data_IF_951544955011
#
_entry.id   IF_951544955011
#
_cell.length_a   1.000
_cell.length_b   1.000
_cell.length_c   1.000
_cell.angle_alpha   90.00
_cell.angle_beta   90.00
_cell.angle_gamma   90.00
#
_symmetry.space_group_name_H-M   'P 1'
#
loop_
_entity.id
_entity.type
_entity.pdbx_description
1 polymer ?
#
# COMPACT_ATOMS: atom_id res chain seq x y z
N UNK A 1 -4.40 12.16 -30.46
CA UNK A 1 -3.53 10.71 -30.89
C UNK A 1 -2.01 10.87 -30.41
N UNK A 2 -1.11 11.17 -30.60
CA UNK A 2 -0.03 11.71 -29.98
C UNK A 2 0.23 11.47 -28.75
N UNK A 3 -0.72 12.14 -27.74
CA UNK A 3 -0.92 12.08 -26.10
C UNK A 3 -0.43 10.46 -25.62
N UNK A 4 -1.27 9.79 -26.25
CA UNK A 4 -1.35 7.95 -25.74
C UNK A 4 -0.05 7.24 -26.02
N UNK A 5 0.02 7.35 -26.87
CA UNK A 5 1.06 6.39 -27.95
C UNK A 5 2.45 6.63 -26.40
N UNK A 6 2.70 7.88 -26.41
CA UNK A 6 4.34 8.27 -25.16
C UNK A 6 3.73 7.32 -23.70
N UNK A 7 2.68 7.30 -22.70
CA UNK A 7 2.43 6.67 -22.20
C UNK A 7 2.70 5.25 -22.40
N UNK A 8 1.80 4.64 -23.09
CA UNK A 8 1.80 3.32 -24.21
C UNK A 8 3.43 2.86 -23.82
N UNK A 9 4.39 3.22 -24.84
CA UNK A 9 5.74 3.29 -25.01
C UNK A 9 6.41 3.41 -23.87
N UNK A 10 6.36 3.90 -22.47
CA UNK A 10 6.91 4.17 -21.03
C UNK A 10 6.49 3.01 -20.10
N UNK A 11 5.33 2.64 -20.09
CA UNK A 11 4.46 1.37 -19.50
C UNK A 11 5.64 -0.24 -20.28
N UNK A 12 5.38 0.01 -21.58
CA UNK A 12 5.73 -1.38 -22.58
C UNK A 12 7.39 -1.82 -22.44
N UNK A 13 7.65 -0.36 -21.79
CA UNK A 13 9.34 0.00 -21.47
C UNK A 13 9.53 -0.57 -20.14
N UNK A 14 8.91 -0.60 -19.12
CA UNK A 14 8.79 -0.42 -17.99
C UNK A 14 9.53 0.94 -17.18
N UNK A 15 9.67 1.78 -17.79
CA UNK A 15 10.31 3.31 -17.51
C UNK A 15 9.86 3.69 -16.75
N UNK A 16 8.24 3.77 -15.99
CA UNK A 16 7.79 4.09 -15.13
C UNK A 16 7.23 2.94 -14.09
N UNK A 17 7.72 3.25 -12.84
CA UNK A 17 7.56 2.29 -11.89
C UNK A 17 5.97 2.69 -11.60
N UNK A 18 5.87 2.57 -10.02
CA UNK A 18 4.33 3.08 -9.26
C UNK A 18 4.75 4.58 -8.99
N UNK A 19 4.85 5.10 -9.98
CA UNK A 19 4.15 6.49 -10.13
C UNK A 19 3.30 7.25 -10.29
N UNK A 20 2.04 5.94 -10.82
CA UNK A 20 0.47 6.71 -11.44
C UNK A 20 -0.11 6.65 -10.41
N UNK A 21 0.04 6.18 -9.38
CA UNK A 21 -1.16 6.45 -8.37
C UNK A 21 -0.66 7.74 -7.59
N UNK A 22 -1.63 8.53 -7.89
CA UNK A 22 -1.96 10.16 -7.77
C UNK A 22 -1.61 10.14 -5.67
N UNK A 23 -0.56 10.79 -5.66
CA UNK A 23 -0.37 11.48 -4.21
C UNK A 23 -1.57 11.83 -3.33
N UNK A 24 -2.29 10.86 -2.62
CA UNK A 24 -3.51 10.94 -1.71
C UNK A 24 -2.86 10.03 -0.62
N UNK A 25 -2.62 10.81 0.56
CA UNK A 25 -2.81 10.89 2.02
C UNK A 25 -4.19 10.27 2.64
N UNK A 26 -5.35 10.71 2.42
CA UNK A 26 -6.38 10.11 2.57
C UNK A 26 -6.86 8.95 1.88
N UNK A 27 -7.17 8.42 0.92
CA UNK A 27 -6.94 7.47 -0.09
C UNK A 27 -6.09 6.18 1.03
N UNK A 28 -4.83 6.52 1.44
CA UNK A 28 -4.18 5.82 1.79
C UNK A 28 -4.22 5.21 3.27
N UNK A 29 -4.94 6.19 4.43
CA UNK A 29 -5.51 6.20 5.29
C UNK A 29 -7.27 5.34 5.10
N UNK A 30 -7.58 5.68 4.10
CA UNK A 30 -9.47 4.89 3.62
C UNK A 30 -8.97 3.22 3.55
N UNK A 31 -7.97 3.07 2.57
CA UNK A 31 -7.36 1.83 1.97
C UNK A 31 -7.09 0.73 3.22
N UNK A 32 -5.86 1.57 4.01
CA UNK A 32 -4.88 0.52 5.34
C UNK A 32 -6.57 0.68 6.60
N UNK A 33 -7.65 1.46 6.30
CA UNK A 33 -8.73 1.25 7.02
C UNK A 33 -9.37 0.08 6.72
N UNK A 34 -9.79 0.02 5.81
CA UNK A 34 -10.74 -0.71 4.74
C UNK A 34 -10.03 -2.43 5.00
N UNK A 35 -8.47 -2.18 4.78
CA UNK A 35 -7.88 -3.95 5.19
C UNK A 35 -7.65 -4.03 6.69
N UNK A 36 -7.89 -3.24 7.21
CA UNK A 36 -7.68 -3.62 9.19
C UNK A 36 -9.20 -3.92 9.38
N UNK A 37 -10.57 -3.31 8.74
CA UNK A 37 -11.81 -3.73 9.11
C UNK A 37 -11.78 -5.16 8.62
N UNK A 38 -11.86 -5.27 7.22
CA UNK A 38 -11.64 -6.35 6.58
C UNK A 38 -11.14 -7.69 7.11
N UNK A 39 -9.99 -7.78 8.00
CA UNK A 39 -9.06 -8.27 8.74
C UNK A 39 -9.56 -9.04 9.81
N UNK A 40 -10.78 -7.44 11.14
CA UNK A 40 -11.27 -8.03 12.03
C UNK A 40 -12.59 -8.68 11.51
N UNK A 41 -13.54 -8.43 10.66
CA UNK A 41 -14.22 -9.10 10.24
C UNK A 41 -14.57 -10.13 9.84
N UNK A 42 -13.09 -10.41 9.07
CA UNK A 42 -12.52 -12.24 9.22
C UNK A 42 -12.26 -13.08 9.70
N UNK A 43 -11.64 -11.91 11.17
CA UNK A 43 -11.20 -12.62 11.99
C UNK A 43 -12.62 -13.44 13.18
N UNK A 44 -13.68 -12.57 13.24
CA UNK A 44 -14.57 -12.62 13.61
C UNK A 44 -15.77 -13.49 13.20
N UNK A 45 -15.67 -14.02 11.72
CA UNK A 45 -16.10 -14.76 11.04
C UNK A 45 -15.72 -16.19 11.78
N UNK A 46 -14.33 -16.11 11.90
CA UNK A 46 -13.61 -17.76 11.99
C UNK A 46 -13.24 -17.85 13.12
N UNK A 47 -14.23 -16.98 14.23
CA UNK A 47 -14.24 -17.48 15.44
C UNK A 47 -12.35 -17.43 15.90
N UNK A 48 -11.84 -16.31 15.31
CA UNK A 48 -10.25 -16.14 15.75
C UNK A 48 -10.24 -15.72 17.47
N UNK A 49 -9.43 -16.55 18.04
CA UNK A 49 -8.95 -15.97 19.18
C UNK A 49 -8.15 -13.85 19.42
N UNK A 50 -8.98 -13.32 19.83
CA UNK A 50 -8.51 -11.90 20.18
C UNK A 50 -7.06 -11.72 19.75
N UNK A 51 -5.89 -12.19 20.80
CA UNK A 51 -4.63 -12.14 20.64
C UNK A 51 -3.94 -12.54 19.22
N UNK A 52 -4.43 -13.17 18.49
CA UNK A 52 -4.42 -14.14 17.25
C UNK A 52 -4.42 -12.57 16.60
N UNK A 53 -5.78 -12.76 16.23
CA UNK A 53 -6.54 -10.80 15.56
C UNK A 53 -5.46 -9.52 15.82
N UNK A 54 -5.22 -9.56 17.06
CA UNK A 54 -4.47 -8.15 17.61
C UNK A 54 -3.18 -8.74 16.74
N UNK A 55 -2.34 -9.73 17.00
CA UNK A 55 -0.96 -9.95 16.23
C UNK A 55 -1.12 -9.39 14.77
N UNK A 56 -2.02 -10.53 14.38
CA UNK A 56 -2.01 -10.77 13.13
C UNK A 56 -2.03 -8.96 12.63
N UNK A 57 -3.02 -7.57 13.03
CA UNK A 57 -3.53 -6.83 12.49
C UNK A 57 -1.83 -5.75 13.18
N UNK A 58 -1.27 -6.13 13.87
CA UNK A 58 -0.45 -5.66 14.31
C UNK A 58 0.80 -5.76 13.47
N UNK A 59 0.95 -7.05 13.38
CA UNK A 59 2.42 -7.60 12.11
C UNK A 59 1.78 -6.88 10.58
N UNK A 60 0.84 -6.99 10.46
CA UNK A 60 0.05 -6.26 8.50
C UNK A 60 0.61 -4.71 9.02
N UNK A 61 0.44 -3.93 10.13
CA UNK A 61 0.21 -2.77 9.98
C UNK A 61 1.66 -2.76 10.42
N UNK A 62 2.89 -3.13 10.94
CA UNK A 62 4.24 -3.09 10.93
C UNK A 62 4.48 -3.27 9.40
N UNK A 63 4.50 -4.24 8.61
CA UNK A 63 4.76 -4.78 7.46
C UNK A 63 4.20 -3.50 6.53
N UNK A 64 3.02 -2.93 6.65
CA UNK A 64 2.26 -1.92 5.23
C UNK A 64 3.23 -0.74 5.84
N UNK A 65 3.20 0.00 7.04
CA UNK A 65 3.77 1.34 7.22
C UNK A 65 5.23 1.30 7.45
N UNK A 66 5.38 0.55 8.57
CA UNK A 66 6.80 0.34 9.15
C UNK A 66 8.17 -0.24 8.21
N UNK A 67 8.04 -1.43 8.00
CA UNK A 67 8.80 -2.13 6.69
C UNK A 67 9.19 -1.29 5.06
N UNK A 68 7.68 -0.94 4.48
CA UNK A 68 7.79 0.13 3.83
C UNK A 68 8.05 1.29 4.19
N UNK A 69 8.45 2.16 4.97
CA UNK A 69 9.02 3.20 5.54
C UNK A 69 10.55 3.14 5.49
N UNK A 70 10.83 2.13 6.18
CA UNK A 70 12.37 1.74 6.15
C UNK A 70 13.25 1.61 5.05
N UNK A 71 12.31 0.81 3.79
CA UNK A 71 13.17 0.59 2.75
C UNK A 71 13.21 1.64 1.95
N UNK A 72 11.70 2.68 1.77
CA UNK A 72 11.92 3.91 0.66
C UNK A 72 13.07 4.79 1.33
N UNK A 73 13.10 4.79 2.69
CA UNK A 73 14.52 5.69 3.09
C UNK A 73 15.99 5.17 2.93
N UNK A 74 16.08 4.07 3.17
CA UNK A 74 17.48 3.48 2.60
C UNK A 74 17.72 3.61 1.05
N UNK A 75 16.52 3.69 0.39
CA UNK A 75 16.70 3.95 -1.11
C UNK A 75 16.54 5.83 -1.37
N UNK A 76 16.42 6.27 -0.17
CA UNK A 76 16.29 7.54 -0.51
C UNK A 76 15.20 8.34 -1.69
N UNK A 77 13.72 7.52 -1.41
CA UNK A 77 12.79 7.07 -1.64
C UNK A 77 11.19 7.71 -0.99
N UNK A 78 11.40 8.17 0.44
CA UNK A 78 10.84 8.29 1.24
C UNK A 78 9.30 9.29 0.70
N UNK A 79 9.57 10.36 -0.44
CA UNK A 79 8.64 11.09 -0.82
C UNK A 79 7.97 10.29 -1.38
N UNK A 80 7.43 9.11 -2.06
CA UNK A 80 6.57 8.37 -3.01
C UNK A 80 5.78 7.60 -1.60
N UNK A 81 5.98 7.38 -0.50
CA UNK A 81 5.76 6.57 0.86
C UNK A 81 4.17 6.06 0.37
N UNK A 82 3.03 7.51 0.50
CA UNK A 82 1.59 7.48 -0.19
C UNK A 82 1.97 6.56 -1.33
N UNK A 83 2.43 6.69 -2.67
CA UNK A 83 2.24 5.76 -3.22
C UNK A 83 2.09 4.68 -3.17
N UNK A 84 3.73 4.52 -2.91
CA UNK A 84 3.87 2.98 -2.50
C UNK A 84 3.01 2.34 -1.58
N UNK A 85 2.12 2.98 -0.35
CA UNK A 85 1.26 2.19 -0.06
C UNK A 85 0.10 2.57 -0.77
N UNK A 86 -0.62 2.92 -1.68
CA UNK A 86 -1.46 2.43 -2.25
C UNK A 86 -1.12 1.05 -3.86
N UNK A 87 0.00 0.73 -3.91
CA UNK A 87 -0.08 0.26 -5.02
C UNK A 87 0.13 -1.42 -4.48
#
# INVERSE_FOLDING_TARGET
MVALLRPLFELCLLRRGPQDLPYSPPAVATFAFALMALQLAMGAATEAPPAQLAARVGVTAFLLFGVTQVLLKLRGLDNRAAQTLLA
#
